data_IF_261902673506
#
_entry.id   IF_261902673506
#
_cell.length_a   1.000
_cell.length_b   1.000
_cell.length_c   1.000
_cell.angle_alpha   90.00
_cell.angle_beta   90.00
_cell.angle_gamma   90.00
#
_symmetry.space_group_name_H-M   'P 1'
#
loop_
_entity.id
_entity.type
_entity.pdbx_description
1 polymer ?
#
# COMPACT_ATOMS: atom_id res chain seq x y z
N UNK A 1 10.21 3.56 5.33
CA UNK A 1 10.79 4.12 3.70
C UNK A 1 11.78 3.12 3.40
N UNK A 2 11.44 2.47 2.16
CA UNK A 2 12.42 1.88 0.91
C UNK A 2 13.90 2.13 1.82
N UNK A 3 14.91 1.29 2.00
CA UNK A 3 15.72 1.80 2.20
C UNK A 3 16.55 3.06 0.72
N UNK A 4 17.77 4.17 1.16
CA UNK A 4 18.64 4.76 0.17
C UNK A 4 18.63 3.59 -1.52
N UNK A 5 17.62 3.59 -2.15
CA UNK A 5 18.25 2.47 -3.23
C UNK A 5 17.29 1.38 -3.46
N UNK A 6 16.61 0.96 -2.59
CA UNK A 6 15.48 -0.02 -2.53
C UNK A 6 14.45 -0.39 -3.44
N UNK A 7 14.84 -0.03 -4.41
CA UNK A 7 13.92 -0.12 -5.49
C UNK A 7 13.12 -1.50 -6.03
N UNK A 8 11.91 -1.90 -6.30
CA UNK A 8 10.98 -2.63 -6.25
C UNK A 8 11.62 -3.04 -8.10
N UNK A 9 12.17 -4.37 -8.50
CA UNK A 9 12.77 -4.63 -10.11
C UNK A 9 11.60 -4.62 -10.81
N UNK A 10 10.21 -5.19 -10.11
CA UNK A 10 8.54 -4.48 -10.85
C UNK A 10 8.56 -3.06 -11.48
N UNK A 11 8.71 -2.80 -10.75
CA UNK A 11 8.75 -0.82 -11.45
C UNK A 11 9.75 -0.31 -12.20
N UNK A 12 10.57 -1.11 -12.17
CA UNK A 12 11.56 -1.04 -13.70
C UNK A 12 11.00 -1.41 -14.80
N UNK A 13 10.73 -2.89 -15.02
CA UNK A 13 10.12 -3.55 -15.95
C UNK A 13 8.58 -2.79 -16.29
N UNK A 14 8.08 -2.42 -15.38
CA UNK A 14 6.92 -1.51 -15.59
C UNK A 14 7.02 0.05 -16.34
N UNK A 15 8.31 0.46 -16.07
CA UNK A 15 9.10 1.73 -16.61
C UNK A 15 8.72 1.55 -18.23
N UNK A 16 9.46 0.20 -18.44
CA UNK A 16 10.44 -0.40 -19.51
C UNK A 16 9.23 -0.72 -21.00
N UNK A 17 7.97 -0.71 -20.20
CA UNK A 17 6.93 -1.63 -20.81
C UNK A 17 6.81 -2.71 -20.79
N UNK A 18 7.95 -3.42 -20.09
CA UNK A 18 7.65 -4.71 -20.00
C UNK A 18 6.51 -5.94 -18.86
N UNK A 19 5.74 -4.84 -18.89
CA UNK A 19 4.96 -5.72 -17.60
C UNK A 19 3.75 -6.00 -18.88
N UNK A 20 2.73 -6.92 -18.68
CA UNK A 20 1.79 -7.13 -20.04
C UNK A 20 0.67 -6.63 -18.96
N UNK A 21 -0.54 -6.49 -19.54
CA UNK A 21 -1.67 -6.25 -19.30
C UNK A 21 -2.04 -7.12 -17.92
N UNK A 22 -2.30 -8.17 -18.42
CA UNK A 22 -2.67 -9.46 -17.49
C UNK A 22 -1.75 -9.43 -16.37
N UNK A 23 -0.53 -9.54 -16.60
CA UNK A 23 0.98 -9.45 -15.28
C UNK A 23 0.70 -8.40 -14.48
N UNK A 24 0.18 -7.07 -14.80
CA UNK A 24 -0.13 -6.19 -13.61
C UNK A 24 -1.77 -6.11 -13.13
N UNK A 25 -2.45 -6.60 -14.08
CA UNK A 25 -4.14 -7.04 -13.37
C UNK A 25 -4.14 -8.28 -12.23
N UNK A 26 -3.26 -9.05 -12.73
CA UNK A 26 -2.97 -10.14 -11.23
C UNK A 26 -2.56 -9.35 -10.35
N UNK A 27 -1.65 -8.56 -10.41
CA UNK A 27 -1.33 -7.49 -9.47
C UNK A 27 -2.28 -6.69 -8.45
N UNK A 28 -3.18 -6.08 -9.09
CA UNK A 28 -4.01 -5.25 -8.96
C UNK A 28 -4.93 -6.23 -8.27
N UNK A 29 -5.38 -7.80 -8.99
CA UNK A 29 -5.97 -8.19 -7.78
C UNK A 29 -5.73 -8.85 -6.30
N UNK A 30 -4.33 -8.62 -6.03
CA UNK A 30 -3.75 -8.96 -4.95
C UNK A 30 -3.52 -7.28 -4.30
N UNK A 31 -3.63 -6.56 -4.74
CA UNK A 31 -4.05 -5.09 -4.37
C UNK A 31 -4.95 -4.78 -3.23
N UNK A 32 -5.89 -5.44 -3.99
CA UNK A 32 -8.06 -5.32 -3.71
C UNK A 32 -8.08 -6.00 -2.34
N UNK A 33 -7.15 -7.36 -2.50
CA UNK A 33 -6.92 -7.66 -1.39
C UNK A 33 -6.20 -6.95 0.11
N UNK A 34 -5.75 -6.45 -0.29
CA UNK A 34 -4.97 -5.56 0.60
C UNK A 34 -5.78 -4.12 1.16
N UNK A 35 -6.30 -3.80 -0.02
CA UNK A 35 -7.18 -2.51 0.44
C UNK A 35 -8.75 -3.07 1.36
N UNK A 36 -8.72 -4.37 1.02
CA UNK A 36 -9.92 -4.67 2.17
C UNK A 36 -9.84 -4.96 2.77
N UNK A 37 -8.70 -6.01 3.99
CA UNK A 37 -8.17 -5.87 4.47
C UNK A 37 -7.65 -3.95 5.57
N UNK A 38 -7.15 -3.03 4.91
CA UNK A 38 -7.39 -2.19 5.14
C UNK A 38 -8.32 -1.23 5.73
N UNK A 39 -9.48 -1.09 4.53
CA UNK A 39 -10.65 -1.00 5.02
C UNK A 39 -11.29 -1.21 6.28
N UNK A 40 -11.20 -2.51 7.02
CA UNK A 40 -11.58 -2.79 8.04
C UNK A 40 -10.71 -2.39 8.59
N UNK A 41 -9.39 -2.11 8.90
CA UNK A 41 -7.70 -1.43 10.03
C UNK A 41 -8.76 -0.32 10.37
N UNK A 42 -8.70 0.33 9.35
CA UNK A 42 -8.62 1.95 9.28
C UNK A 42 -10.32 2.28 10.00
N UNK A 43 -11.51 1.82 9.61
CA UNK A 43 -12.60 1.76 10.18
C UNK A 43 -12.24 1.55 11.57
N UNK A 44 -11.84 0.61 12.07
CA UNK A 44 -11.49 0.29 13.52
C UNK A 44 -10.79 1.47 13.95
N UNK A 45 -9.47 2.06 13.72
CA UNK A 45 -8.85 3.16 13.87
C UNK A 45 -9.51 4.09 14.08
N UNK A 46 -10.27 4.30 13.28
CA UNK A 46 -10.82 5.93 13.36
C UNK A 46 -12.16 5.30 14.67
N UNK A 47 -12.20 4.35 14.64
CA UNK A 47 -13.59 3.98 16.37
C UNK A 47 -12.84 4.30 17.38
N UNK A 48 -11.58 4.11 17.41
CA UNK A 48 -10.96 4.29 18.45
C UNK A 48 -10.10 6.16 18.42
N UNK A 49 -10.06 6.63 17.60
CA UNK A 49 -9.39 7.52 17.37
C UNK A 49 -9.64 8.86 18.04
N UNK A 50 -8.95 9.63 18.84
CA UNK A 50 -9.00 11.10 19.38
C UNK A 50 -9.77 12.45 18.46
N UNK A 51 -10.71 12.88 18.96
CA UNK A 51 -11.42 13.95 17.83
C UNK A 51 -10.71 14.10 17.33
N UNK A 52 -9.34 15.01 17.41
CA UNK A 52 -8.45 15.58 16.24
C UNK A 52 -8.11 14.34 15.28
N UNK A 53 -7.51 13.92 15.32
CA UNK A 53 -7.30 12.70 14.27
C UNK A 53 -8.67 11.80 13.48
N UNK A 54 -9.89 12.02 13.66
CA UNK A 54 -10.75 11.41 13.13
C UNK A 54 -10.86 11.89 11.64
N UNK A 55 -11.03 12.90 11.26
CA UNK A 55 -10.61 13.55 9.68
C UNK A 55 -10.12 12.95 9.29
N UNK A 56 -8.60 12.53 9.82
CA UNK A 56 -7.57 11.84 9.04
C UNK A 56 -7.90 10.81 8.91
N UNK A 57 -8.34 9.47 9.63
CA UNK A 57 -9.33 8.54 9.40
C UNK A 57 -10.36 8.85 8.46
N UNK A 58 -11.04 9.23 8.43
CA UNK A 58 -12.49 9.72 7.41
C UNK A 58 -11.81 9.73 5.84
N UNK A 59 -10.98 10.68 5.84
CA UNK A 59 -9.76 10.62 4.58
C UNK A 59 -9.44 9.51 4.08
N UNK A 60 -8.38 8.63 5.02
CA UNK A 60 -8.09 7.91 4.57
C UNK A 60 -8.79 6.58 4.26
N UNK A 61 -9.90 6.44 4.87
CA UNK A 61 -10.97 5.75 4.38
C UNK A 61 -11.67 5.24 3.04
N UNK A 62 -12.04 7.52 2.84
CA UNK A 62 -12.26 7.64 1.68
C UNK A 62 -11.86 7.33 0.53
N UNK A 63 -10.31 7.41 0.72
CA UNK A 63 -9.21 7.20 -0.63
C UNK A 63 -9.47 5.60 -0.71
N UNK A 64 -9.39 4.64 0.01
CA UNK A 64 -9.46 2.91 0.52
C UNK A 64 -10.57 2.86 -0.54
N UNK A 65 -12.04 3.81 0.12
CA UNK A 65 -13.23 3.58 -0.58
C UNK A 65 -13.23 3.42 -2.11
N UNK A 66 -12.83 4.72 -2.44
CA UNK A 66 -12.53 5.22 -4.25
C UNK A 66 -11.44 4.30 -4.53
N UNK A 67 -10.59 3.90 -4.32
CA UNK A 67 -9.69 2.57 -4.53
C UNK A 67 -10.02 1.61 -5.32
N UNK A 68 -11.20 0.54 -4.10
CA UNK A 68 -11.87 -0.27 -3.93
C UNK A 68 -13.32 -0.43 -5.29
N UNK A 69 -14.18 0.75 -5.16
CA UNK A 69 -14.84 1.18 -6.50
C UNK A 69 -14.39 0.55 -7.73
N UNK A 70 -13.07 1.73 -7.72
CA UNK A 70 -12.03 1.44 -9.12
C UNK A 70 -11.46 -0.10 -9.55
N UNK A 71 -11.08 -0.38 -8.59
CA UNK A 71 -10.76 -2.20 -8.38
C UNK A 71 -11.94 -2.87 -9.13
N UNK A 72 -13.15 -2.74 -8.70
CA UNK A 72 -14.58 -3.79 -8.98
C UNK A 72 -14.66 -3.32 -10.85
N UNK A 73 -14.70 -2.26 -10.94
CA UNK A 73 -14.83 -1.94 -12.63
C UNK A 73 -13.92 -2.24 -13.47
N UNK A 74 -13.05 -1.92 -13.00
CA UNK A 74 -11.57 -2.57 -14.32
C UNK A 74 -11.16 -3.80 -14.70
N UNK A 75 -12.45 -5.20 -14.11
CA UNK A 75 -12.65 -6.63 -14.72
C UNK A 75 -11.26 -7.23 -13.96
N UNK A 76 -11.07 -6.80 -12.96
CA UNK A 76 -9.73 -7.71 -12.57
C UNK A 76 -9.75 -9.42 -12.42
N UNK A 77 -8.67 -10.61 -12.51
CA UNK A 77 -8.59 -11.79 -12.47
C UNK A 77 -9.09 -11.78 -11.27
N UNK A 78 -9.66 -12.86 -10.95
CA UNK A 78 -10.50 -14.11 -9.98
C UNK A 78 -9.57 -14.89 -9.10
N UNK A 79 -8.54 -14.71 -8.71
CA UNK A 79 -7.27 -15.56 -8.13
C UNK A 79 -7.57 -15.66 -6.67
N UNK A 80 -7.23 -16.16 -5.96
CA UNK A 80 -6.93 -16.41 -4.37
C UNK A 80 -6.23 -15.28 -4.24
N UNK A 81 -5.76 -15.10 -2.46
CA UNK A 81 -4.64 -14.53 -2.13
C UNK A 81 -3.43 -14.84 -2.12
N UNK A 82 -1.76 -14.16 -2.96
CA UNK A 82 -1.29 -15.08 -3.47
C UNK A 82 -0.51 -15.74 -1.68
N UNK A 83 0.32 -16.95 -1.95
CA UNK A 83 1.14 -17.22 -0.58
C UNK A 83 2.17 -16.30 0.41
N UNK A 84 2.98 -14.97 -0.90
CA UNK A 84 3.75 -14.11 0.12
C UNK A 84 2.83 -12.55 0.47
N UNK A 85 1.34 -12.58 0.00
CA UNK A 85 0.41 -12.07 0.23
C UNK A 85 -0.44 -12.39 2.03
N UNK A 86 -0.39 -13.47 2.36
CA UNK A 86 -1.39 -14.05 3.31
C UNK A 86 -0.95 -13.37 4.92
N UNK A 87 0.56 -13.42 4.36
CA UNK A 87 1.34 -13.21 6.03
C UNK A 87 1.23 -11.42 6.39
N UNK A 88 0.69 -10.61 4.73
CA UNK A 88 0.70 -9.09 5.07
C UNK A 88 -0.98 -9.23 5.62
N UNK A 89 -1.90 -9.71 5.13
CA UNK A 89 -3.49 -9.78 5.09
C UNK A 89 -3.42 -10.08 6.61
N UNK A 90 -2.95 -10.94 7.64
CA UNK A 90 -2.83 -11.57 8.97
C UNK A 90 -2.32 -10.65 9.68
N UNK A 91 -1.48 -10.30 9.42
CA UNK A 91 -1.23 -8.87 10.01
C UNK A 91 -2.11 -7.71 10.17
N UNK A 92 -2.62 -7.70 9.10
CA UNK A 92 -3.01 -6.06 8.73
C UNK A 92 -4.03 -6.32 10.33
N UNK A 93 -4.91 -7.47 9.96
CA UNK A 93 -5.96 -7.89 10.72
C UNK A 93 -5.75 -7.56 12.16
N UNK A 94 -4.14 -9.06 12.72
CA UNK A 94 -4.12 -8.45 13.89
C UNK A 94 -3.84 -7.31 14.18
N UNK A 95 -3.30 -6.15 13.97
CA UNK A 95 -3.21 -4.69 14.26
C UNK A 95 -4.40 -4.37 14.68
N UNK A 96 -5.99 -4.88 14.61
CA UNK A 96 -7.21 -4.20 15.07
C UNK A 96 -7.11 -4.28 16.42
N UNK A 97 -6.46 -5.33 16.88
CA UNK A 97 -6.78 -5.49 18.19
C UNK A 97 -5.37 -5.15 19.33
N UNK A 98 -4.53 -4.85 18.62
CA UNK A 98 -3.16 -3.93 18.94
C UNK A 98 -3.10 -2.31 19.55
N UNK A 99 -2.79 -1.85 20.11
CA UNK A 99 -2.58 -0.69 20.79
C UNK A 99 -2.78 0.70 19.44
N UNK A 100 -3.48 1.39 19.43
CA UNK A 100 -4.09 2.26 18.84
C UNK A 100 -2.68 2.60 17.72
N UNK A 101 -1.83 3.58 18.63
CA UNK A 101 -0.50 4.01 18.02
C UNK A 101 0.64 2.61 17.37
N UNK A 102 -0.01 1.59 17.42
CA UNK A 102 0.96 0.40 16.22
C UNK A 102 0.31 0.17 15.38
N UNK A 103 -0.94 0.60 15.13
CA UNK A 103 -1.72 0.54 13.62
C UNK A 103 -1.61 1.84 13.07
N UNK A 104 -1.26 2.93 13.45
CA UNK A 104 -1.03 3.88 13.24
C UNK A 104 0.06 4.16 12.52
N UNK A 105 1.40 3.80 13.03
CA UNK A 105 2.48 3.49 13.02
C UNK A 105 2.62 2.70 11.43
N UNK A 106 1.71 1.56 11.73
CA UNK A 106 1.35 0.56 10.56
C UNK A 106 1.04 1.37 9.44
N UNK A 107 0.07 1.77 8.97
CA UNK A 107 -0.59 2.76 8.54
C UNK A 107 0.40 3.91 7.73
N UNK A 108 1.15 4.53 8.80
CA UNK A 108 1.76 5.54 8.21
C UNK A 108 3.12 4.85 7.18
N UNK A 109 3.43 3.75 7.66
CA UNK A 109 4.68 3.08 7.46
C UNK A 109 4.39 2.44 5.82
N UNK A 110 3.19 1.79 5.53
CA UNK A 110 2.78 1.52 4.00
C UNK A 110 2.48 2.47 3.55
N UNK A 111 2.45 3.52 3.78
CA UNK A 111 1.30 4.38 3.07
C UNK A 111 2.97 5.41 2.55
N UNK A 112 4.10 5.36 3.38
CA UNK A 112 4.88 6.57 3.00
C UNK A 112 5.74 5.09 1.78
N UNK A 113 5.69 3.65 2.23
CA UNK A 113 6.83 3.05 1.58
C UNK A 113 5.73 2.69 -0.10
N UNK A 114 4.76 2.64 -0.14
CA UNK A 114 3.68 2.47 -1.41
C UNK A 114 3.43 3.94 -2.41
N UNK A 115 3.93 5.04 -1.62
CA UNK A 115 3.80 6.43 -2.19
C UNK A 115 5.63 6.60 -2.56
N UNK A 116 6.57 5.95 -1.89
CA UNK A 116 7.81 6.61 -2.47
C UNK A 116 7.69 5.43 -3.65
N UNK A 117 7.35 4.48 -3.74
CA UNK A 117 7.47 3.87 -4.65
C UNK A 117 6.98 4.23 -6.53
N UNK A 118 5.68 4.90 -6.07
CA UNK A 118 4.55 5.43 -7.04
C UNK A 118 5.21 6.44 -7.51
N UNK A 119 5.62 7.86 -6.49
CA UNK A 119 6.33 8.58 -6.84
C UNK A 119 7.90 8.56 -7.62
N UNK A 120 8.49 7.72 -7.46
CA UNK A 120 9.67 7.42 -8.24
C UNK A 120 9.21 6.83 -9.75
N UNK A 121 8.05 6.47 -9.89
CA UNK A 121 8.09 6.22 -11.53
C UNK A 121 6.75 7.33 -11.88
N UNK A 122 6.49 8.06 -11.65
CA UNK A 122 6.12 9.08 -11.53
C UNK A 122 6.87 10.06 -12.38
N UNK A 123 7.89 10.60 -11.39
CA UNK A 123 9.46 11.19 -11.74
C UNK A 123 10.08 10.63 -13.08
N UNK A 124 9.55 9.50 -13.27
CA UNK A 124 10.33 8.68 -14.94
C UNK A 124 9.22 8.85 -15.88
N UNK A 125 7.96 8.73 -15.61
CA UNK A 125 6.84 8.05 -16.88
C UNK A 125 7.24 6.71 -16.70
N UNK A 126 6.01 6.33 -17.68
CA UNK A 126 5.56 5.34 -18.36
C UNK A 126 6.27 5.20 -19.76
N UNK A 127 6.97 4.40 -20.32
CA UNK A 127 7.77 4.56 -21.78
C UNK A 127 6.19 4.00 -22.47
N UNK A 128 5.85 2.87 -22.94
CA UNK A 128 4.54 2.23 -22.81
C UNK A 128 4.26 1.05 -21.68
N UNK A 129 3.12 1.25 -22.00
CA UNK A 129 2.51 -0.59 -20.87
C UNK A 129 0.92 -0.14 -20.29
N UNK A 130 0.62 -1.04 -19.31
CA UNK A 130 -0.74 -1.23 -19.59
C UNK A 130 -1.03 -0.54 -19.23
N UNK A 131 -2.37 -0.20 -19.76
CA UNK A 131 -3.57 1.20 -19.66
C UNK A 131 -4.07 1.22 -18.34
N UNK A 132 -3.75 0.40 -17.08
CA UNK A 132 -4.07 -0.14 -15.54
C UNK A 132 -2.85 0.72 -14.96
N UNK A 133 -2.26 0.61 -15.43
CA UNK A 133 -0.81 1.13 -15.02
C UNK A 133 -0.60 2.66 -14.89
N UNK A 134 -0.96 3.11 -16.04
CA UNK A 134 -1.63 4.81 -16.26
C UNK A 134 -2.57 4.98 -15.19
N UNK A 135 -3.71 4.40 -15.45
CA UNK A 135 -4.50 4.72 -14.70
C UNK A 135 -3.87 4.80 -12.59
N UNK A 136 -3.68 3.61 -12.37
CA UNK A 136 -2.48 3.53 -11.06
C UNK A 136 -1.81 4.44 -10.84
N UNK A 137 -1.09 5.12 -11.90
CA UNK A 137 0.20 6.05 -11.68
C UNK A 137 -0.60 7.66 -11.03
N UNK A 138 -1.69 7.86 -12.15
CA UNK A 138 -2.69 9.12 -11.59
C UNK A 138 -2.71 9.09 -10.45
N UNK A 139 -3.66 7.43 -10.14
CA UNK A 139 -4.43 7.86 -8.55
C UNK A 139 -3.27 7.71 -7.28
N UNK A 140 -2.21 7.20 -7.47
CA UNK A 140 -0.70 6.66 -6.17
C UNK A 140 -0.03 7.80 -5.99
N UNK A 141 0.28 8.56 -6.93
CA UNK A 141 1.17 9.41 -7.24
C UNK A 141 0.33 10.83 -7.14
N UNK A 142 -0.46 10.90 -6.92
CA UNK A 142 -1.61 12.52 -6.18
C UNK A 142 -1.09 13.01 -5.37
N UNK A 143 -1.24 14.69 -5.32
CA UNK A 143 -1.11 15.15 -4.30
C UNK A 143 -1.46 14.83 -2.94
N UNK A 144 -3.18 14.16 -3.03
CA UNK A 144 -3.97 13.81 -2.14
C UNK A 144 -3.29 12.85 -0.99
N UNK A 145 -2.84 12.03 -1.93
CA UNK A 145 -2.17 10.87 -1.53
C UNK A 145 -0.80 10.98 -0.31
N UNK A 146 0.48 12.20 -1.19
CA UNK A 146 1.10 12.42 0.05
C UNK A 146 0.56 14.01 1.12
N UNK A 147 -0.62 14.65 1.17
CA UNK A 147 -1.24 15.27 2.10
C UNK A 147 -1.80 13.94 3.05
N UNK A 148 -2.30 12.72 3.12
CA UNK A 148 -2.77 11.58 3.33
C UNK A 148 -1.34 11.38 4.21
N UNK A 149 -0.28 10.91 3.89
CA UNK A 149 0.54 10.51 3.94
C UNK A 149 1.39 11.20 5.21
N UNK A 150 0.96 12.47 5.01
CA UNK A 150 1.97 13.85 5.76
C UNK A 150 1.07 14.01 7.54
N UNK A 151 -0.54 13.73 7.27
CA UNK A 151 -0.78 13.56 7.88
C UNK A 151 -1.11 12.88 9.06
N UNK A 152 -1.26 11.35 8.57
CA UNK A 152 -0.50 9.98 9.34
C UNK A 152 0.56 10.38 9.95
N UNK A 153 1.71 10.88 9.42
CA UNK A 153 2.98 11.20 9.81
C UNK A 153 2.85 12.10 11.24
N UNK A 154 2.34 12.93 11.24
CA UNK A 154 2.06 13.96 11.97
C UNK A 154 1.06 13.20 13.47
N UNK A 155 0.06 12.53 12.48
CA UNK A 155 -0.26 11.75 13.89
C UNK A 155 0.50 10.60 14.30
N UNK A 156 1.14 9.88 13.89
CA UNK A 156 2.24 8.73 14.19
C UNK A 156 3.35 9.55 15.27
N UNK A 157 4.03 11.11 14.90
CA UNK A 157 4.89 11.26 15.60
C UNK A 157 4.33 11.89 16.90
N UNK A 158 3.42 12.21 17.16
CA UNK A 158 2.29 12.43 18.53
C UNK A 158 2.12 11.04 18.91
N UNK A 159 1.95 10.05 18.52
CA UNK A 159 1.45 9.20 19.65
C UNK A 159 2.78 7.85 19.81
N UNK A 160 4.04 8.34 19.24
CA UNK A 160 5.06 7.33 19.48
C UNK A 160 5.51 7.08 20.79
N UNK A 161 5.78 8.14 22.06
CA UNK A 161 5.83 7.96 23.24
C UNK A 161 4.23 7.19 24.14
N UNK A 162 3.53 6.20 23.46
CA UNK A 162 3.01 5.60 23.55
C UNK A 162 3.02 4.09 23.24
N UNK A 163 4.41 3.64 22.73
CA UNK A 163 4.73 2.95 21.84
C UNK A 163 6.34 2.74 22.74
N UNK A 164 7.20 1.42 22.58
CA UNK A 164 8.23 1.23 23.15
C UNK A 164 9.49 1.52 22.12
N UNK A 165 9.92 2.13 22.06
CA UNK A 165 10.88 2.52 20.34
C UNK A 165 10.93 0.96 19.65
N UNK A 166 11.35 -0.25 20.47
CA UNK A 166 11.74 -1.50 19.71
C UNK A 166 9.91 -1.85 18.89
N UNK A 167 9.13 -1.64 19.44
CA UNK A 167 7.80 -2.00 19.03
C UNK A 167 7.62 -0.77 17.66
N UNK A 168 7.69 0.31 17.74
CA UNK A 168 7.88 1.17 16.50
C UNK A 168 8.19 0.81 15.44
N UNK A 169 9.41 0.48 15.92
CA UNK A 169 10.70 0.07 14.82
C UNK A 169 10.57 -1.06 14.37
N UNK A 170 9.97 -2.09 14.95
CA UNK A 170 9.48 -3.40 14.54
C UNK A 170 8.31 -3.43 13.83
N UNK A 171 7.35 -2.49 13.94
CA UNK A 171 6.12 -2.36 13.31
C UNK A 171 6.35 -1.86 11.43
N UNK A 172 7.41 -0.75 11.80
CA UNK A 172 7.50 -0.09 10.67
C UNK A 172 8.50 -1.11 9.64
N UNK A 173 9.85 -2.25 10.24
CA UNK A 173 10.18 -3.33 9.46
C UNK A 173 9.57 -4.68 9.06
N UNK A 174 8.47 -4.73 9.76
CA UNK A 174 7.66 -5.88 9.29
C UNK A 174 6.58 -5.72 8.41
N UNK A 175 6.25 -4.15 8.08
CA UNK A 175 5.47 -3.74 7.03
C UNK A 175 6.53 -3.16 5.88
N UNK A 176 7.67 -2.79 5.92
CA UNK A 176 8.69 -3.12 5.01
C UNK A 176 8.86 -4.59 4.02
N UNK A 177 9.03 -5.30 5.33
CA UNK A 177 9.25 -6.93 4.68
C UNK A 177 8.06 -7.34 4.47
N UNK A 178 6.99 -6.83 4.87
CA UNK A 178 5.43 -7.32 3.28
C UNK A 178 5.47 -6.44 2.30
N UNK A 179 5.93 -4.98 1.81
CA UNK A 179 5.71 -4.30 1.21
C UNK A 179 6.87 -4.85 -0.33
N UNK A 180 7.81 -5.36 0.40
CA UNK A 180 9.13 -6.49 -0.03
C UNK A 180 8.38 -7.48 -1.38
N UNK A 181 7.72 -8.33 -0.04
CA UNK A 181 6.96 -9.69 -0.68
C UNK A 181 5.87 -9.75 -1.48
N UNK A 182 5.47 -8.18 -1.53
CA UNK A 182 4.18 -8.16 -2.38
C UNK A 182 5.20 -7.44 -3.84
N UNK A 183 6.18 -6.55 -4.21
CA UNK A 183 6.98 -6.60 -5.26
C UNK A 183 7.67 -7.91 -5.35
N UNK A 184 8.44 -8.50 -4.91
CA UNK A 184 8.71 -9.97 -5.27
C UNK A 184 7.58 -10.63 -5.94
N UNK A 185 6.40 -10.56 -5.23
CA UNK A 185 5.48 -11.62 -5.61
C UNK A 185 4.61 -10.93 -7.37
N UNK A 186 4.91 -9.43 -7.32
CA UNK A 186 4.49 -8.69 -8.33
C UNK A 186 5.32 -8.97 -9.75
N UNK A 187 6.53 -8.77 -9.50
CA UNK A 187 7.83 -9.46 -10.36
C UNK A 187 7.77 -11.08 -11.14
N UNK A 188 7.67 -11.85 -9.87
CA UNK A 188 6.90 -13.05 -10.87
C UNK A 188 5.73 -13.14 -11.41
N UNK A 189 4.71 -12.50 -11.30
CA UNK A 189 3.69 -11.83 -12.16
C UNK A 189 4.10 -12.01 -13.97
N UNK A 190 5.03 -11.00 -13.27
CA UNK A 190 5.65 -10.08 -14.86
C UNK A 190 6.48 -11.10 -15.26
N UNK A 191 7.25 -12.05 -15.30
CA UNK A 191 7.94 -13.14 -15.74
C UNK A 191 7.33 -14.09 -16.21
N UNK A 192 6.68 -14.70 -15.31
CA UNK A 192 5.44 -15.30 -15.69
C UNK A 192 4.74 -15.38 -17.29
N UNK A 193 4.73 -13.55 -17.48
CA UNK A 193 3.79 -13.43 -18.86
C UNK A 193 5.27 -13.20 -19.80
N UNK A 194 6.25 -12.98 -19.74
CA UNK A 194 7.32 -13.58 -20.71
C UNK A 194 7.46 -14.86 -21.40
N UNK A 195 6.97 -15.73 -20.81
CA UNK A 195 7.58 -17.12 -21.64
C UNK A 195 5.98 -17.66 -22.14
#
# INVERSE_FOLDING_TARGET
>A
MLGPGERPPFLELLRQGRVSEWAFARWLAQERYLLEVLLTLEARLLVQAPQPYRLIWVNALGFVVEELDWLAEVGLPKEPPHPLRSGYLEYLQTLAEEPYALGVVACWARQRIFLDAWGWLAARGLEEGPSLAQQALLRWSGPELEALARDLKGMMVERLDELAPEGARAAVERVRGFERLGWVMALGFAREALV
#
